data_IF_039370197632
#
_entry.id   IF_039370197632
#
_cell.length_a   1.000
_cell.length_b   1.000
_cell.length_c   1.000
_cell.angle_alpha   90.00
_cell.angle_beta   90.00
_cell.angle_gamma   90.00
#
_symmetry.space_group_name_H-M   'P 1'
#
loop_
_entity.id
_entity.type
_entity.pdbx_description
1 polymer ?
#
# COMPACT_ATOMS: atom_id res chain seq x y z
N UNK A 1 15.14 5.74 12.30
CA UNK A 1 14.19 5.80 11.65
C UNK A 1 12.66 6.68 12.10
N UNK A 2 12.82 7.76 11.57
CA UNK A 2 11.79 8.73 11.88
C UNK A 2 10.41 8.02 10.83
N UNK A 3 9.50 8.19 11.65
CA UNK A 3 8.98 8.18 10.49
C UNK A 3 7.28 9.66 10.23
N UNK A 4 7.97 9.76 9.25
CA UNK A 4 6.90 11.16 8.63
C UNK A 4 4.69 10.69 8.34
N UNK A 5 4.49 11.44 8.02
CA UNK A 5 3.05 11.13 7.72
C UNK A 5 3.06 11.41 6.58
N UNK A 6 2.30 10.17 5.84
CA UNK A 6 2.43 10.18 4.23
C UNK A 6 1.93 11.36 3.80
N UNK A 7 0.72 11.67 4.70
CA UNK A 7 -0.06 12.69 3.73
C UNK A 7 -0.02 13.94 4.07
N UNK A 8 1.27 14.48 4.84
CA UNK A 8 1.35 16.27 5.72
C UNK A 8 2.87 16.15 5.99
N UNK A 9 3.67 15.10 5.58
CA UNK A 9 5.04 14.93 6.00
C UNK A 9 5.24 14.56 7.73
N UNK A 10 4.53 15.14 8.68
CA UNK A 10 4.93 15.71 10.04
C UNK A 10 5.61 14.48 10.75
N UNK A 11 6.33 14.81 11.49
CA UNK A 11 7.44 13.46 12.16
C UNK A 11 6.04 12.92 13.17
N UNK A 12 6.07 11.81 13.13
CA UNK A 12 5.06 11.12 14.30
C UNK A 12 6.10 11.18 15.44
N UNK A 13 5.81 11.87 16.64
CA UNK A 13 6.42 11.59 17.84
C UNK A 13 6.56 10.50 18.76
N UNK A 14 5.59 9.19 18.37
CA UNK A 14 5.62 8.08 19.20
C UNK A 14 6.72 6.74 18.93
N UNK A 15 7.51 7.43 17.69
CA UNK A 15 8.77 6.31 17.55
C UNK A 15 9.90 7.00 18.94
N UNK A 16 9.42 7.31 19.42
CA UNK A 16 10.27 7.79 20.83
C UNK A 16 10.05 6.57 21.89
N UNK A 17 11.50 6.13 21.88
CA UNK A 17 11.58 4.89 22.99
C UNK A 17 11.27 5.40 24.49
N UNK A 18 10.48 4.81 25.07
CA UNK A 18 9.89 4.28 26.25
C UNK A 18 10.83 3.19 26.75
N UNK A 19 11.40 4.10 27.34
CA UNK A 19 12.04 2.49 29.19
C UNK A 19 13.00 1.75 28.59
N UNK A 20 12.56 0.54 27.67
CA UNK A 20 12.68 -0.45 27.70
C UNK A 20 13.26 -0.91 26.67
N UNK A 21 13.86 0.17 26.23
CA UNK A 21 14.88 -0.32 24.17
C UNK A 21 14.36 -0.96 23.13
N UNK A 22 12.88 -0.90 22.95
CA UNK A 22 12.19 -1.39 22.33
C UNK A 22 11.04 0.01 21.90
N UNK A 23 10.87 0.11 20.44
CA UNK A 23 10.28 0.55 20.26
C UNK A 23 8.47 0.83 19.87
N UNK A 24 8.19 1.64 20.95
CA UNK A 24 6.61 1.39 20.86
C UNK A 24 6.21 2.48 20.17
N UNK A 25 5.44 2.59 19.38
CA UNK A 25 4.36 3.33 18.18
C UNK A 25 3.32 3.61 19.18
N UNK A 26 3.41 4.30 19.94
CA UNK A 26 1.99 4.38 20.91
C UNK A 26 1.41 5.69 19.96
N UNK A 27 0.87 5.56 18.52
CA UNK A 27 0.07 6.48 17.96
C UNK A 27 -1.26 5.84 17.06
N UNK A 28 -2.46 6.15 18.22
CA UNK A 28 -3.46 5.39 16.92
C UNK A 28 -3.90 5.19 15.62
N UNK A 29 -3.19 6.48 15.34
CA UNK A 29 -3.40 6.47 13.83
C UNK A 29 -2.39 6.16 13.15
N UNK A 30 -1.21 5.29 13.52
CA UNK A 30 0.50 5.24 12.83
C UNK A 30 -0.15 4.74 11.44
N UNK A 31 0.78 4.70 10.20
CA UNK A 31 1.54 6.07 10.17
C UNK A 31 1.06 7.39 9.94
N UNK A 32 0.09 7.64 10.27
CA UNK A 32 -0.46 9.22 10.57
C UNK A 32 -0.32 10.01 11.28
N UNK A 33 -0.39 11.17 11.34
CA UNK A 33 -0.30 12.35 12.65
C UNK A 33 -1.69 12.44 12.84
N UNK A 34 -2.91 12.19 12.33
CA UNK A 34 -4.26 12.05 13.09
C UNK A 34 -5.29 11.55 12.16
N UNK A 35 -6.43 11.63 12.92
CA UNK A 35 -7.27 10.91 12.15
C UNK A 35 -7.58 11.38 11.08
N UNK A 36 -7.68 13.15 10.87
CA UNK A 36 -7.89 13.96 9.51
C UNK A 36 -6.54 13.20 8.33
N UNK A 37 -5.68 13.04 8.28
CA UNK A 37 -4.93 12.55 7.49
C UNK A 37 -4.83 10.68 6.86
N UNK A 38 -5.54 10.07 8.33
CA UNK A 38 -5.94 8.54 7.98
C UNK A 38 -7.07 8.94 6.52
N UNK A 39 -8.33 9.36 7.32
CA UNK A 39 -9.27 10.12 6.48
C UNK A 39 -9.15 10.57 4.61
N UNK A 40 -8.06 11.51 4.19
CA UNK A 40 -7.35 12.16 3.53
C UNK A 40 -6.88 10.68 2.39
N UNK A 41 -6.03 9.68 3.20
CA UNK A 41 -5.47 8.61 2.74
C UNK A 41 -6.40 7.96 1.92
N UNK A 42 -7.71 7.38 2.94
CA UNK A 42 -9.37 6.43 2.41
C UNK A 42 -9.39 7.33 1.28
N UNK A 43 -9.87 8.57 1.33
CA UNK A 43 -10.51 9.21 -0.03
C UNK A 43 -9.80 9.07 -0.90
N UNK A 44 -8.12 9.43 -1.35
CA UNK A 44 -7.53 9.43 -2.41
C UNK A 44 -7.53 7.77 -2.40
N UNK A 45 -7.75 6.74 -1.87
CA UNK A 45 -7.73 5.09 -2.24
C UNK A 45 -9.45 4.75 -2.88
N UNK A 46 -10.48 5.46 -2.31
CA UNK A 46 -11.81 5.42 -2.97
C UNK A 46 -11.92 6.52 -4.20
N UNK A 47 -11.16 7.55 -4.69
CA UNK A 47 -11.86 8.67 -5.67
C UNK A 47 -10.50 7.58 -6.65
N UNK A 48 -9.78 6.55 -6.74
CA UNK A 48 -8.99 5.70 -7.43
C UNK A 48 -7.69 6.52 -7.93
N UNK A 49 -7.44 7.67 -7.18
CA UNK A 49 -5.94 8.50 -6.82
C UNK A 49 -4.92 7.16 -6.88
N UNK A 50 -4.49 6.70 -6.55
CA UNK A 50 -3.78 6.10 -6.33
C UNK A 50 -3.81 4.76 -7.57
N UNK A 51 -2.43 4.26 -8.13
CA UNK A 51 -2.39 3.76 -9.30
C UNK A 51 -1.24 2.62 -9.00
N UNK A 52 -1.17 1.13 -8.68
CA UNK A 52 -0.42 0.37 -9.06
C UNK A 52 0.38 0.28 -10.25
N UNK A 53 2.15 1.05 -10.98
CA UNK A 53 2.54 0.31 -11.41
C UNK A 53 2.71 -0.68 -11.86
N UNK A 54 2.17 -1.35 -13.48
CA UNK A 54 2.10 -2.79 -13.70
C UNK A 54 3.53 -3.04 -14.60
N UNK A 55 4.30 -3.50 -13.85
CA UNK A 55 5.73 -3.66 -14.87
C UNK A 55 5.34 -4.34 -16.26
N UNK A 56 5.33 -3.83 -17.40
CA UNK A 56 5.34 -4.40 -18.52
C UNK A 56 6.29 -5.64 -18.47
N UNK A 57 6.33 -6.85 -18.14
CA UNK A 57 7.28 -7.98 -18.61
C UNK A 57 6.45 -7.84 -19.54
N UNK A 58 7.09 -7.56 -21.01
CA UNK A 58 7.31 -7.88 -22.59
C UNK A 58 7.10 -9.36 -22.70
N UNK A 59 6.13 -10.55 -21.51
CA UNK A 59 6.21 -10.94 -21.90
C UNK A 59 4.99 -12.06 -22.01
N UNK A 60 4.93 -11.64 -23.12
CA UNK A 60 4.19 -12.32 -24.28
C UNK A 60 3.22 -13.72 -23.23
N UNK A 61 2.00 -13.85 -22.79
CA UNK A 61 1.35 -15.03 -21.93
C UNK A 61 0.32 -15.69 -23.01
N UNK A 62 1.42 -16.09 -23.92
CA UNK A 62 0.38 -17.18 -24.64
C UNK A 62 -0.58 -17.85 -23.79
N UNK A 63 -2.12 -17.06 -24.39
CA UNK A 63 -2.98 -18.24 -24.79
C UNK A 63 -3.01 -19.28 -25.12
N UNK A 64 -2.58 -20.68 -24.16
CA UNK A 64 -2.57 -21.77 -24.81
C UNK A 64 -4.35 -22.06 -24.34
N UNK A 65 -4.74 -21.65 -25.35
CA UNK A 65 -6.11 -22.30 -25.86
C UNK A 65 -5.72 -23.89 -26.06
N UNK A 66 -6.11 -25.09 -25.33
CA UNK A 66 -5.85 -26.62 -26.33
C UNK A 66 -6.43 -26.57 -27.41
N UNK A 67 -5.77 -26.96 -28.28
CA UNK A 67 -6.09 -27.25 -29.31
C UNK A 67 -7.97 -28.70 -28.79
N UNK A 68 -9.24 -27.59 -29.65
CA UNK A 68 -10.04 -28.15 -29.78
C UNK A 68 -9.66 -29.24 -30.48
N UNK A 69 -9.82 -30.28 -29.83
CA UNK A 69 -10.22 -31.95 -30.63
C UNK A 69 -11.36 -31.93 -31.60
N UNK A 70 -11.19 -31.78 -32.74
CA UNK A 70 -12.33 -31.85 -33.84
C UNK A 70 -12.45 -33.24 -33.89
N UNK A 71 -13.08 -34.06 -32.88
CA UNK A 71 -13.95 -35.30 -32.91
C UNK A 71 -14.70 -35.41 -34.19
N UNK A 72 -14.41 -35.68 -35.22
CA UNK A 72 -15.21 -36.18 -36.43
C UNK A 72 -15.11 -37.48 -36.40
N UNK A 73 -16.23 -37.82 -36.84
CA UNK A 73 -16.78 -39.46 -37.02
C UNK A 73 -17.46 -40.28 -36.03
#
# INVERSE_FOLDING_TARGET
MNYQCPICGKVIPSATTVGDGKKHINAPFFPFCSERCRLIDLGAWLDERYRVGIEQNDDTSQEQHPPMEEDDS
#
